data_IF_943750873366
#
_entry.id   IF_943750873366
#
_cell.length_a   1.000
_cell.length_b   1.000
_cell.length_c   1.000
_cell.angle_alpha   90.00
_cell.angle_beta   90.00
_cell.angle_gamma   90.00
#
_symmetry.space_group_name_H-M   'P 1'
#
loop_
_entity.id
_entity.type
_entity.pdbx_description
1 polymer ?
#
# COMPACT_ATOMS: atom_id res chain seq x y z
N UNK A 1 12.79 31.70 20.31
CA UNK A 1 13.57 32.60 19.30
C UNK A 1 14.08 31.12 18.75
N UNK A 2 14.07 30.79 17.24
CA UNK A 2 14.57 29.62 16.97
C UNK A 2 15.81 30.12 15.33
N UNK A 3 16.96 29.43 15.25
CA UNK A 3 17.57 29.46 14.29
C UNK A 3 17.19 28.70 13.31
N UNK A 4 17.47 28.61 12.17
CA UNK A 4 17.30 27.75 10.69
C UNK A 4 17.44 26.48 11.21
N UNK A 5 18.60 26.46 12.16
CA UNK A 5 19.09 24.92 12.77
C UNK A 5 18.28 24.27 13.33
N UNK A 6 17.80 24.95 14.43
CA UNK A 6 16.94 24.25 15.48
C UNK A 6 15.56 24.32 14.55
N UNK A 7 15.10 25.33 14.16
CA UNK A 7 13.65 24.68 13.38
C UNK A 7 13.90 23.79 12.60
N UNK A 8 15.31 23.68 11.75
CA UNK A 8 15.16 22.46 11.31
C UNK A 8 14.85 21.00 12.03
N UNK A 9 15.57 20.92 13.33
CA UNK A 9 15.49 20.05 14.14
C UNK A 9 13.83 19.52 14.81
N UNK A 10 13.47 20.63 14.73
CA UNK A 10 11.88 20.61 15.33
C UNK A 10 10.84 20.30 14.86
N UNK A 11 11.14 20.77 12.93
CA UNK A 11 10.60 20.46 11.98
C UNK A 11 10.44 19.07 11.41
N UNK A 12 12.03 18.28 11.81
CA UNK A 12 12.52 16.81 11.40
C UNK A 12 11.73 16.42 12.35
N UNK A 13 11.82 16.36 13.45
CA UNK A 13 10.96 15.40 14.60
C UNK A 13 9.40 15.35 14.75
N UNK A 14 9.16 16.19 13.92
CA UNK A 14 7.46 16.32 13.80
C UNK A 14 7.10 15.82 12.15
N UNK A 15 8.11 15.46 12.10
CA UNK A 15 8.00 14.56 10.42
C UNK A 15 7.26 15.65 9.21
N UNK A 16 7.73 16.86 9.28
CA UNK A 16 7.15 18.00 8.38
C UNK A 16 8.67 17.94 7.70
N UNK A 17 9.79 17.80 7.02
CA UNK A 17 10.69 18.17 6.62
C UNK A 17 11.94 17.27 7.13
N UNK A 18 12.95 16.35 6.28
CA UNK A 18 13.89 15.89 5.88
C UNK A 18 14.89 16.54 5.87
N UNK A 19 14.86 18.01 5.47
CA UNK A 19 15.90 18.27 4.27
C UNK A 19 15.97 20.23 5.01
N UNK A 20 16.89 20.23 5.06
CA UNK A 20 17.45 21.85 5.80
C UNK A 20 16.94 22.90 4.88
N UNK A 21 17.15 22.68 3.57
CA UNK A 21 17.16 23.58 2.88
C UNK A 21 15.65 23.84 2.69
N UNK A 22 14.92 22.94 2.71
CA UNK A 22 13.14 22.91 3.08
C UNK A 22 12.52 24.19 3.87
N UNK A 23 13.44 24.38 4.64
CA UNK A 23 13.23 25.47 5.78
C UNK A 23 13.72 26.85 5.32
N UNK A 24 14.79 26.47 5.04
CA UNK A 24 15.48 27.99 4.07
C UNK A 24 14.60 28.21 2.90
N UNK A 25 14.03 27.70 2.25
CA UNK A 25 13.07 28.25 1.44
C UNK A 25 11.72 28.36 1.84
N UNK A 26 10.92 28.00 3.24
CA UNK A 26 9.76 28.28 3.79
C UNK A 26 9.95 29.84 4.32
N UNK A 27 11.05 29.83 5.04
CA UNK A 27 11.81 31.13 5.19
C UNK A 27 12.03 32.58 4.08
N UNK A 28 12.41 32.09 3.11
CA UNK A 28 12.79 32.97 2.08
C UNK A 28 11.40 33.18 1.07
N UNK A 29 10.67 32.14 1.42
CA UNK A 29 9.46 32.41 0.50
C UNK A 29 8.19 33.15 1.65
N UNK A 30 8.62 33.53 2.92
CA UNK A 30 7.89 34.19 3.63
C UNK A 30 6.84 33.45 4.26
N UNK A 31 6.44 31.95 4.33
CA UNK A 31 5.63 30.56 4.72
C UNK A 31 6.22 31.16 5.89
N UNK A 32 7.42 30.96 6.87
CA UNK A 32 7.49 30.92 8.26
C UNK A 32 7.81 32.21 8.31
N UNK A 33 7.17 33.18 9.58
CA UNK A 33 7.65 34.13 9.56
C UNK A 33 9.04 34.31 10.07
N UNK A 34 9.85 34.95 9.67
CA UNK A 34 11.57 34.83 10.56
C UNK A 34 11.98 36.64 10.19
N UNK A 35 12.65 36.99 11.06
CA UNK A 35 13.11 38.27 11.50
C UNK A 35 14.99 38.23 10.69
N UNK A 36 15.41 38.96 9.48
CA UNK A 36 16.51 38.83 9.37
C UNK A 36 17.39 39.28 10.36
N UNK A 37 18.09 38.40 10.36
CA UNK A 37 19.44 39.32 11.37
C UNK A 37 20.40 40.57 10.78
N UNK A 38 20.72 41.49 11.17
CA UNK A 38 21.78 42.74 11.10
C UNK A 38 22.47 42.65 9.48
N UNK A 39 22.86 40.99 9.53
CA UNK A 39 24.01 40.85 8.25
C UNK A 39 23.19 39.60 7.57
N UNK A 40 23.61 39.63 6.44
CA UNK A 40 23.42 38.44 5.49
C UNK A 40 23.94 36.89 5.83
N UNK A 41 25.05 37.71 6.26
CA UNK A 41 26.14 36.16 7.10
C UNK A 41 25.39 35.67 8.14
N UNK A 42 24.70 35.83 9.32
CA UNK A 42 24.52 35.73 10.35
C UNK A 42 23.01 35.20 10.53
N UNK A 43 22.05 34.56 9.34
CA UNK A 43 21.00 34.11 9.13
C UNK A 43 19.65 34.55 9.26
N UNK A 44 18.88 33.74 9.62
CA UNK A 44 17.17 34.01 9.52
C UNK A 44 17.03 33.59 11.47
N UNK A 45 16.23 34.19 12.27
CA UNK A 45 15.66 34.11 13.36
C UNK A 45 14.17 33.57 13.31
N UNK A 46 13.51 32.52 13.63
CA UNK A 46 11.97 32.51 13.91
C UNK A 46 11.84 32.13 15.14
N UNK A 47 10.52 33.37 15.42
CA UNK A 47 9.47 33.36 16.54
C UNK A 47 9.12 32.06 16.90
N UNK A 48 9.10 31.56 18.53
CA UNK A 48 8.48 30.18 18.49
C UNK A 48 6.82 30.32 18.00
N UNK A 49 5.99 31.52 18.40
CA UNK A 49 4.80 31.36 17.97
C UNK A 49 5.06 31.49 16.37
N UNK A 50 5.26 31.84 15.27
CA UNK A 50 5.75 31.51 13.77
C UNK A 50 5.95 30.34 13.74
N UNK A 51 7.00 29.43 14.37
CA UNK A 51 7.27 27.48 14.32
C UNK A 51 5.79 27.45 14.59
N UNK A 52 5.17 27.82 16.24
CA UNK A 52 4.24 26.50 16.28
C UNK A 52 2.59 27.09 15.39
N UNK A 53 2.70 28.31 14.75
CA UNK A 53 1.74 28.58 13.97
C UNK A 53 1.72 27.68 12.84
N UNK A 54 2.70 27.31 12.22
CA UNK A 54 3.26 27.17 11.06
C UNK A 54 2.95 25.68 11.20
N UNK A 55 3.57 24.64 12.23
CA UNK A 55 2.75 23.37 12.53
C UNK A 55 1.83 23.39 12.73
N UNK A 56 1.24 23.83 13.61
CA UNK A 56 -0.72 23.70 13.87
C UNK A 56 -1.29 23.67 12.41
N UNK A 57 -0.84 24.51 11.56
CA UNK A 57 -1.78 24.76 10.21
C UNK A 57 -1.45 23.57 9.47
N UNK A 58 -0.35 22.90 9.69
CA UNK A 58 -0.23 21.98 8.65
C UNK A 58 -0.48 20.41 8.99
N UNK A 59 -0.35 20.42 10.71
CA UNK A 59 -1.26 18.76 10.79
C UNK A 59 -2.75 19.23 11.33
N UNK A 60 -3.36 18.25 11.34
CA UNK A 60 -4.65 17.53 11.57
C UNK A 60 -5.04 18.11 12.88
N UNK A 61 -6.57 18.09 13.03
CA UNK A 61 -7.03 18.73 14.26
C UNK A 61 -7.01 17.23 15.39
N UNK A 62 -5.88 17.50 16.41
CA UNK A 62 -6.26 16.06 16.73
C UNK A 62 -4.26 15.82 16.96
N UNK A 63 -3.44 16.34 16.57
CA UNK A 63 -2.09 16.27 16.79
C UNK A 63 -1.45 16.94 18.00
N UNK A 64 -1.37 16.38 18.92
CA UNK A 64 -0.74 17.06 19.99
C UNK A 64 1.20 17.47 19.89
N UNK A 65 0.91 18.58 20.03
CA UNK A 65 2.54 19.38 19.92
C UNK A 65 3.63 19.31 21.07
N UNK A 66 3.88 18.13 20.72
CA UNK A 66 4.81 17.13 21.90
C UNK A 66 4.29 16.62 23.30
N UNK A 67 4.43 15.23 23.38
CA UNK A 67 4.83 14.93 24.99
C UNK A 67 6.28 15.52 25.33
N UNK A 68 6.08 16.31 26.37
CA UNK A 68 7.42 17.34 27.13
C UNK A 68 8.22 15.74 27.36
N UNK A 69 8.84 15.00 26.85
CA UNK A 69 10.23 14.36 27.25
C UNK A 69 11.02 13.42 26.11
N UNK A 70 11.46 13.52 25.44
CA UNK A 70 12.23 12.74 24.90
C UNK A 70 13.91 13.14 24.51
N UNK A 71 14.45 13.41 25.92
CA UNK A 71 15.89 13.42 25.43
C UNK A 71 16.36 11.95 26.42
N UNK A 72 16.53 11.46 25.39
CA UNK A 72 17.21 9.46 25.67
C UNK A 72 17.30 9.19 24.48
N UNK A 73 18.65 8.09 24.36
CA UNK A 73 18.38 7.10 23.59
C UNK A 73 17.42 5.48 23.91
N UNK A 74 17.37 5.27 23.16
CA UNK A 74 16.60 3.76 22.97
C UNK A 74 16.36 2.99 24.34
N UNK A 75 15.26 3.05 24.76
CA UNK A 75 14.62 2.22 25.74
C UNK A 75 14.34 2.97 27.47
N UNK A 76 13.16 3.08 27.89
CA UNK A 76 12.74 2.86 28.99
C UNK A 76 11.39 2.88 28.83
N UNK A 77 10.58 1.84 29.61
CA UNK A 77 9.16 2.03 29.50
C UNK A 77 8.41 2.34 31.27
N UNK A 78 8.31 3.62 31.18
CA UNK A 78 7.34 4.53 32.40
C UNK A 78 5.87 3.37 32.52
N UNK A 79 5.94 2.53 33.84
CA UNK A 79 4.85 2.90 34.22
C UNK A 79 4.04 4.13 34.60
N UNK A 80 2.82 3.85 34.56
CA UNK A 80 1.93 5.51 35.21
C UNK A 80 0.77 4.40 35.60
N UNK A 81 0.87 4.18 36.63
CA UNK A 81 -0.06 3.27 37.88
C UNK A 81 -1.71 3.96 37.18
N UNK A 82 -2.75 4.61 37.01
CA UNK A 82 -3.94 5.06 37.03
C UNK A 82 -4.42 5.56 35.60
N UNK A 83 -3.89 4.88 34.52
CA UNK A 83 -4.39 4.52 33.22
C UNK A 83 -4.23 3.76 32.64
N UNK A 84 -5.06 2.04 32.48
CA UNK A 84 -4.53 1.01 31.57
C UNK A 84 -3.93 1.48 29.96
N UNK A 85 -2.52 1.19 30.42
CA UNK A 85 -1.99 1.90 29.16
C UNK A 85 -2.19 1.02 27.73
N UNK A 86 -3.46 1.24 27.16
CA UNK A 86 -3.64 0.72 25.79
C UNK A 86 -2.32 0.63 24.95
N UNK A 87 -1.87 -0.34 25.19
CA UNK A 87 -0.71 -0.70 24.17
C UNK A 87 -1.18 -0.83 22.82
N UNK A 88 -1.32 0.17 21.93
CA UNK A 88 -1.32 0.08 20.16
C UNK A 88 -0.43 -0.31 19.54
N UNK A 89 -0.72 -1.35 19.82
CA UNK A 89 0.59 -2.41 18.65
C UNK A 89 -0.18 -1.67 17.33
N UNK A 90 0.63 -1.42 17.06
CA UNK A 90 0.58 -0.35 15.44
C UNK A 90 1.35 -1.48 14.81
N UNK A 91 0.78 -2.11 13.86
CA UNK A 91 1.04 -3.41 13.08
C UNK A 91 1.62 -2.53 12.17
N UNK A 92 2.92 -2.13 11.87
CA UNK A 92 3.75 -1.27 10.75
C UNK A 92 3.67 -2.25 9.38
N UNK A 93 3.65 -3.38 9.34
CA UNK A 93 3.67 -4.08 8.10
C UNK A 93 2.41 -4.18 8.02
N UNK A 94 1.53 -4.61 8.58
CA UNK A 94 -0.32 -3.77 7.88
C UNK A 94 -0.23 -2.83 7.29
N UNK A 95 0.26 -2.22 7.95
CA UNK A 95 0.12 -0.50 7.44
C UNK A 95 1.28 -0.44 5.71
N UNK A 96 1.96 -0.74 5.68
CA UNK A 96 2.62 -1.00 4.22
C UNK A 96 1.99 -1.72 3.64
N UNK A 97 1.96 -2.74 3.74
CA UNK A 97 1.09 -3.90 2.86
C UNK A 97 -0.48 -3.14 2.31
N UNK A 98 -1.24 -2.42 3.41
CA UNK A 98 -2.17 -1.96 2.79
C UNK A 98 -1.92 -0.38 1.88
N UNK A 99 -0.57 -0.06 2.04
CA UNK A 99 -0.21 1.72 1.39
C UNK A 99 0.27 0.81 -0.17
N UNK A 100 0.82 -0.37 -0.35
CA UNK A 100 1.40 -0.99 -1.21
C UNK A 100 0.14 -1.54 -2.33
N UNK A 101 -1.43 -2.38 -1.21
CA UNK A 101 -1.90 -2.19 -2.36
C UNK A 101 -2.49 -1.14 -2.84
N UNK A 102 -2.77 -0.28 -2.40
CA UNK A 102 -3.35 1.18 -2.46
C UNK A 102 -2.81 1.46 -3.65
N UNK A 103 -1.46 1.56 -3.62
CA UNK A 103 -0.66 1.98 -4.58
C UNK A 103 -0.64 1.16 -6.50
N UNK A 104 -0.83 0.18 -5.99
CA UNK A 104 -1.48 -1.51 -6.70
C UNK A 104 -2.43 -0.98 -7.67
N UNK A 105 -3.75 -0.60 -6.77
CA UNK A 105 -5.10 -0.34 -7.79
C UNK A 105 -4.97 1.55 -7.97
N UNK A 106 -4.16 2.23 -7.66
CA UNK A 106 -3.98 3.89 -7.98
C UNK A 106 -3.07 3.30 -9.16
N UNK A 107 -1.63 2.80 -9.89
CA UNK A 107 -1.37 2.32 -11.11
C UNK A 107 -1.99 1.64 -12.26
N UNK A 108 -2.70 0.42 -11.45
CA UNK A 108 -3.76 -0.19 -12.44
C UNK A 108 -4.76 0.22 -13.16
N UNK A 109 -5.67 1.24 -12.30
CA UNK A 109 -6.60 1.97 -12.51
C UNK A 109 -6.37 3.16 -13.46
N UNK A 110 -4.62 3.69 -13.68
CA UNK A 110 -4.36 4.42 -14.90
C UNK A 110 -3.98 3.26 -16.54
N UNK A 111 -4.35 2.16 -16.25
CA UNK A 111 -4.03 1.04 -16.87
C UNK A 111 -2.58 0.75 -17.43
N UNK A 112 -1.97 1.22 -16.37
CA UNK A 112 -0.13 1.14 -16.31
C UNK A 112 0.57 -0.54 -16.01
N UNK A 113 0.54 -1.37 -16.77
CA UNK A 113 0.76 -2.83 -16.37
C UNK A 113 2.38 -2.79 -16.85
N UNK A 114 2.98 -3.96 -16.27
CA UNK A 114 4.55 -4.43 -16.59
C UNK A 114 4.20 -5.38 -17.78
N UNK A 115 3.24 -5.92 -18.07
CA UNK A 115 2.97 -7.07 -19.09
C UNK A 115 2.16 -7.72 -18.77
N UNK A 116 1.75 -8.51 -20.15
CA UNK A 116 0.38 -9.34 -19.98
C UNK A 116 0.88 -10.91 -20.23
N UNK A 117 0.33 -11.92 -19.14
CA UNK A 117 0.45 -13.50 -19.05
C UNK A 117 -0.85 -13.86 -19.92
N UNK A 118 -0.28 -14.42 -21.55
CA UNK A 118 -0.88 -15.49 -21.86
C UNK A 118 -1.44 -16.94 -21.26
N UNK A 119 -2.76 -17.00 -20.94
CA UNK A 119 -2.90 -18.28 -20.02
C UNK A 119 -3.46 -19.53 -21.27
N UNK A 120 -2.67 -20.28 -21.68
CA UNK A 120 -2.98 -21.80 -22.76
C UNK A 120 -3.96 -22.85 -21.76
N UNK A 121 -4.81 -23.66 -21.92
CA UNK A 121 -5.32 -24.40 -21.84
C UNK A 121 -4.55 -25.58 -20.97
N UNK A 122 -3.02 -26.18 -21.86
CA UNK A 122 -2.51 -26.92 -21.29
C UNK A 122 -1.62 -26.37 -20.08
N UNK A 123 -1.58 -25.20 -19.71
CA UNK A 123 -0.96 -24.68 -18.68
C UNK A 123 -1.63 -24.83 -17.61
N UNK A 124 -3.44 -24.19 -17.49
CA UNK A 124 -4.52 -24.70 -16.97
C UNK A 124 -4.35 -26.30 -16.05
N UNK A 125 -4.52 -27.21 -17.51
CA UNK A 125 -4.25 -28.90 -17.32
C UNK A 125 -2.94 -29.37 -16.26
N UNK A 126 -1.83 -28.31 -16.46
CA UNK A 126 -0.62 -28.76 -15.62
C UNK A 126 -0.67 -28.87 -14.00
N UNK A 127 -1.09 -27.38 -14.53
CA UNK A 127 -1.33 -26.98 -12.91
C UNK A 127 -2.31 -27.09 -11.96
N UNK A 128 -3.45 -27.61 -12.72
CA UNK A 128 -4.33 -27.99 -12.06
C UNK A 128 -3.89 -29.93 -11.37
N UNK A 129 -3.64 -30.34 -12.62
CA UNK A 129 -2.59 -31.75 -12.29
C UNK A 129 -1.78 -31.87 -11.39
N UNK A 130 -0.77 -30.67 -11.45
CA UNK A 130 0.45 -30.55 -9.91
C UNK A 130 -0.20 -30.46 -8.55
N UNK A 131 -1.21 -29.78 -8.56
CA UNK A 131 -2.50 -30.06 -7.27
C UNK A 131 -3.22 -30.96 -7.06
N UNK A 132 -3.48 -31.91 -8.07
CA UNK A 132 -4.18 -33.59 -7.84
C UNK A 132 -5.60 -32.89 -7.85
N UNK A 133 -6.13 -31.80 -9.00
CA UNK A 133 -7.49 -31.52 -8.93
C UNK A 133 -7.82 -32.40 -9.34
N UNK A 134 -10.00 -32.13 -9.39
CA UNK A 134 -10.21 -32.93 -10.71
C UNK A 134 -10.22 -32.20 -12.00
N UNK A 135 -10.58 -33.52 -12.85
CA UNK A 135 -11.12 -32.35 -14.31
C UNK A 135 -12.12 -31.58 -14.25
N UNK A 136 -13.01 -31.67 -13.51
CA UNK A 136 -14.12 -31.08 -13.55
C UNK A 136 -13.56 -29.55 -12.95
N UNK A 137 -12.62 -29.33 -12.42
CA UNK A 137 -11.92 -28.19 -11.46
C UNK A 137 -11.28 -27.60 -12.70
N UNK A 138 -10.85 -28.55 -13.73
CA UNK A 138 -9.63 -28.13 -14.53
C UNK A 138 -10.97 -27.32 -15.78
N UNK A 139 -12.00 -27.62 -15.79
CA UNK A 139 -12.99 -26.93 -16.67
C UNK A 139 -13.65 -25.71 -16.10
N UNK A 140 -13.74 -25.86 -14.89
CA UNK A 140 -14.22 -24.48 -14.24
C UNK A 140 -13.20 -23.14 -14.26
N UNK A 141 -11.79 -23.89 -13.81
CA UNK A 141 -11.03 -22.50 -13.85
C UNK A 141 -10.90 -22.18 -15.53
N UNK A 142 -11.29 -23.14 -16.69
CA UNK A 142 -10.75 -22.77 -17.59
C UNK A 142 -11.89 -21.91 -18.40
N UNK A 143 -12.99 -21.89 -18.24
CA UNK A 143 -14.26 -21.43 -18.19
C UNK A 143 -14.06 -19.70 -17.35
N UNK A 144 -13.61 -19.34 -16.16
CA UNK A 144 -13.27 -18.31 -15.71
C UNK A 144 -12.06 -17.42 -16.13
N UNK A 145 -11.18 -18.12 -16.71
CA UNK A 145 -10.24 -17.78 -17.92
C UNK A 145 -10.76 -17.15 -18.88
N UNK A 146 -11.93 -17.52 -19.83
CA UNK A 146 -12.59 -16.94 -21.07
C UNK A 146 -13.41 -16.25 -20.55
N UNK A 147 -14.20 -16.01 -19.41
CA UNK A 147 -14.91 -15.02 -19.04
C UNK A 147 -14.32 -13.69 -18.96
N UNK A 148 -12.84 -13.86 -18.20
CA UNK A 148 -12.50 -12.62 -17.97
C UNK A 148 -11.78 -12.46 -18.60
N UNK A 149 -11.52 -12.53 -20.05
CA UNK A 149 -10.86 -12.04 -21.13
C UNK A 149 -11.77 -11.51 -21.93
N UNK A 150 -11.43 -10.44 -22.98
CA UNK A 150 -12.24 -10.09 -24.11
C UNK A 150 -13.13 -11.31 -24.97
N UNK A 151 -13.66 -10.86 -25.99
CA UNK A 151 -14.23 -11.74 -26.96
C UNK A 151 -12.92 -11.68 -27.82
N UNK A 152 -13.08 -13.00 -28.19
CA UNK A 152 -12.26 -13.76 -29.89
C UNK A 152 -10.70 -12.94 -28.97
N UNK A 153 -10.39 -12.58 -27.94
CA UNK A 153 -8.81 -12.82 -27.37
C UNK A 153 -8.20 -13.89 -27.11
N UNK A 154 -7.33 -14.13 -26.46
CA UNK A 154 -6.46 -15.13 -25.97
C UNK A 154 -6.36 -15.05 -24.87
N UNK A 155 -7.09 -16.18 -23.85
CA UNK A 155 -7.07 -15.50 -22.24
C UNK A 155 -5.59 -14.73 -21.78
N UNK A 156 -5.77 -13.71 -21.04
CA UNK A 156 -4.88 -13.53 -20.42
C UNK A 156 -4.99 -12.47 -19.17
N UNK A 157 -3.92 -12.61 -18.14
CA UNK A 157 -4.19 -11.74 -17.01
C UNK A 157 -3.20 -10.45 -17.37
N UNK A 158 -3.45 -9.16 -16.81
CA UNK A 158 -2.35 -8.00 -16.77
C UNK A 158 -1.53 -8.37 -15.21
N UNK A 159 -0.60 -7.86 -15.30
CA UNK A 159 0.21 -8.13 -13.92
C UNK A 159 1.43 -6.77 -13.94
N UNK A 160 1.30 -6.53 -12.39
CA UNK A 160 2.01 -5.30 -11.66
C UNK A 160 2.79 -5.78 -10.91
N UNK A 161 3.88 -5.83 -10.68
CA UNK A 161 5.26 -5.63 -9.29
C UNK A 161 4.79 -7.37 -8.93
N UNK A 162 3.83 -7.55 -7.98
CA UNK A 162 3.52 -8.88 -7.33
C UNK A 162 2.31 -9.50 -7.35
N UNK A 163 1.39 -8.84 -7.98
CA UNK A 163 0.14 -9.52 -8.17
C UNK A 163 -0.50 -9.01 -9.83
N UNK A 164 -1.23 -9.95 -10.11
CA UNK A 164 -2.18 -9.81 -11.43
C UNK A 164 -3.93 -9.57 -11.42
N UNK A 165 -4.04 -9.00 -12.27
CA UNK A 165 -5.63 -8.33 -12.46
C UNK A 165 -6.47 -9.97 -12.82
N UNK A 166 -7.56 -10.17 -12.06
CA UNK A 166 -8.31 -11.46 -12.46
C UNK A 166 -9.84 -11.36 -12.05
N UNK A 167 -11.04 -11.12 -12.44
CA UNK A 167 -12.31 -11.05 -12.11
C UNK A 167 -12.18 -9.34 -11.89
N UNK A 168 -11.40 -8.55 -12.24
CA UNK A 168 -11.54 -7.38 -10.94
C UNK A 168 -10.82 -7.37 -10.27
N UNK A 169 -10.67 -8.49 -9.45
CA UNK A 169 -9.68 -8.42 -8.09
C UNK A 169 -8.42 -8.61 -8.45
N UNK A 170 -7.52 -8.18 -7.21
CA UNK A 170 -6.03 -7.89 -7.49
C UNK A 170 -5.50 -9.07 -6.60
N UNK A 171 -4.80 -10.06 -7.29
CA UNK A 171 -4.38 -12.10 -6.78
C UNK A 171 -2.79 -11.66 -7.06
N UNK A 172 -2.62 -11.65 -6.11
CA UNK A 172 -0.90 -11.76 -5.58
C UNK A 172 -0.57 -13.16 -6.10
N UNK A 173 0.89 -13.11 -6.67
CA UNK A 173 1.64 -13.90 -6.87
C UNK A 173 2.02 -15.33 -5.70
N UNK A 174 1.90 -16.55 -6.06
CA UNK A 174 2.62 -17.44 -5.37
C UNK A 174 3.86 -17.57 -4.91
N UNK A 175 3.61 -17.26 -3.55
CA UNK A 175 5.45 -17.32 -3.45
C UNK A 175 5.95 -18.33 -2.99
N UNK A 176 5.57 -19.81 -2.94
CA UNK A 176 6.44 -20.80 -2.98
C UNK A 176 6.37 -21.16 -4.98
N UNK A 177 6.62 -20.44 -5.96
CA UNK A 177 7.45 -20.92 -7.23
C UNK A 177 8.26 -19.48 -7.49
N UNK A 178 9.15 -19.96 -7.85
CA UNK A 178 10.43 -18.87 -8.42
C UNK A 178 10.35 -18.41 -9.89
N UNK A 179 10.00 -18.94 -10.59
CA UNK A 179 9.34 -18.70 -12.28
C UNK A 179 8.07 -18.07 -12.19
N UNK A 180 7.81 -16.86 -12.63
CA UNK A 180 6.70 -15.84 -12.33
C UNK A 180 5.65 -16.38 -13.08
N UNK A 181 5.65 -17.34 -14.35
CA UNK A 181 4.94 -17.87 -15.42
C UNK A 181 3.90 -19.35 -14.43
N UNK A 182 4.50 -19.67 -13.66
CA UNK A 182 4.31 -20.56 -12.06
C UNK A 182 3.50 -19.90 -11.15
N UNK A 183 4.41 -19.09 -10.58
CA UNK A 183 3.79 -18.06 -9.54
C UNK A 183 1.98 -17.52 -10.04
N UNK A 184 2.33 -17.15 -11.16
CA UNK A 184 0.90 -16.46 -11.52
C UNK A 184 -0.23 -17.63 -11.64
N UNK A 185 0.20 -18.74 -12.02
CA UNK A 185 -0.77 -20.18 -12.97
C UNK A 185 -1.39 -20.75 -11.45
N UNK A 186 -0.51 -20.87 -10.09
CA UNK A 186 -0.61 -21.76 -9.31
C UNK A 186 -1.83 -20.35 -8.37
N UNK A 187 -1.32 -19.11 -8.41
CA UNK A 187 -2.24 -18.35 -7.89
C UNK A 187 -3.52 -18.21 -8.25
N UNK A 188 -4.13 -18.25 -9.21
CA UNK A 188 -4.97 -18.01 -10.20
C UNK A 188 -5.76 -19.71 -9.91
N UNK A 189 -5.51 -20.69 -9.98
CA UNK A 189 -5.98 -21.76 -9.46
C UNK A 189 -6.81 -21.99 -8.20
N UNK A 190 -5.63 -21.60 -7.50
CA UNK A 190 -5.94 -21.46 -5.95
C UNK A 190 -7.19 -20.30 -5.52
N UNK A 191 -7.04 -19.34 -6.29
CA UNK A 191 -8.16 -17.87 -6.65
C UNK A 191 -9.62 -18.87 -6.66
N UNK A 192 -9.32 -19.16 -7.45
CA UNK A 192 -10.41 -19.48 -8.50
C UNK A 192 -11.47 -20.99 -7.49
N UNK A 193 -10.33 -21.72 -6.49
CA UNK A 193 -10.42 -22.93 -6.13
C UNK A 193 -11.38 -21.74 -4.19
N UNK A 194 -10.78 -20.97 -4.30
CA UNK A 194 -11.06 -19.98 -2.71
C UNK A 194 -12.80 -19.47 -3.09
N UNK A 195 -12.50 -19.13 -4.26
CA UNK A 195 -14.17 -18.21 -4.58
C UNK A 195 -14.95 -19.15 -5.12
N UNK A 196 -14.28 -20.98 -5.43
CA UNK A 196 -15.83 -21.93 -5.59
C UNK A 196 -15.99 -22.33 -4.18
N UNK A 197 -15.32 -22.12 -3.45
CA UNK A 197 -15.49 -22.61 -1.41
C UNK A 197 -16.46 -21.78 -0.67
N UNK A 198 -16.01 -20.36 -1.62
CA UNK A 198 -17.32 -19.07 -0.61
C UNK A 198 -18.68 -18.96 -1.33
N UNK A 199 -19.04 -19.53 -2.18
CA UNK A 199 -20.56 -19.60 -2.75
C UNK A 199 -20.13 -18.49 -3.22
N UNK A 200 -19.41 -17.66 -3.64
CA UNK A 200 -19.35 -16.43 -4.89
C UNK A 200 -19.64 -16.19 -5.90
N UNK A 201 -19.81 -18.20 -6.51
CA UNK A 201 -20.28 -18.35 -7.52
C UNK A 201 -20.91 -19.72 -7.82
N UNK A 202 -22.29 -19.69 -7.78
CA UNK A 202 -23.06 -20.41 -8.67
C UNK A 202 -22.75 -20.45 -9.95
N UNK A 203 -22.72 -21.77 -10.17
CA UNK A 203 -22.56 -21.93 -11.96
C UNK A 203 -24.03 -21.60 -12.43
N UNK A 204 -24.13 -20.45 -13.17
CA UNK A 204 -25.33 -20.35 -13.82
C UNK A 204 -25.74 -21.10 -15.10
N UNK A 205 -24.65 -22.21 -15.30
CA UNK A 205 -24.85 -23.30 -16.24
C UNK A 205 -25.50 -24.42 -15.41
N UNK A 206 -25.98 -24.33 -13.73
CA UNK A 206 -27.06 -25.36 -13.86
C UNK A 206 -28.14 -24.94 -14.11
N UNK A 207 -28.35 -23.63 -13.84
CA UNK A 207 -30.36 -23.11 -13.94
C UNK A 207 -31.16 -23.60 -15.34
N UNK A 208 -30.14 -23.89 -16.46
CA UNK A 208 -30.49 -24.15 -17.27
C UNK A 208 -30.79 -25.56 -17.82
N UNK A 209 -30.56 -26.88 -17.12
CA UNK A 209 -31.39 -27.90 -16.99
C UNK A 209 -32.82 -28.56 -16.72
N UNK A 210 -33.56 -27.72 -16.40
CA UNK A 210 -34.92 -27.53 -15.93
C UNK A 210 -35.90 -26.62 -16.45
N UNK A 211 -35.81 -26.53 -17.92
CA UNK A 211 -37.10 -26.37 -18.62
C UNK A 211 -36.82 -27.48 -20.29
N UNK A 212 -37.52 -27.99 -20.18
CA UNK A 212 -38.46 -29.17 -21.04
C UNK A 212 -39.82 -28.64 -20.86
#
# INVERSE_FOLDING_TARGET
MYTIDEAFEILSKTKLTTHKETVRNWVRKGVIQAEPLESRKKGYRISEEALEQFIKKRMPEGWEMYPKSVTGDAREVVKSEDVAPYHVEIDVEAIKEQGRIEMWHQVAGRWLWEGDFEISRRMVRNAVAHRRYSKEFEQLVWERCLKNSAPRKKPRVLYLVDAFLFEEERVPFHKGFDIKEDQIMQALIEHVRMNAKSGKYTNESSVNKFKI
#
